data_IF_577291073227
#
_entry.id   IF_577291073227
#
_cell.length_a   1.000
_cell.length_b   1.000
_cell.length_c   1.000
_cell.angle_alpha   90.00
_cell.angle_beta   90.00
_cell.angle_gamma   90.00
#
_symmetry.space_group_name_H-M   'P 1'
#
loop_
_entity.id
_entity.type
_entity.pdbx_description
1 polymer ?
#
# COMPACT_ATOMS: atom_id res chain seq x y z
N UNK A 1 -9.47 2.75 6.10
CA UNK A 1 -9.52 1.22 6.39
C UNK A 1 -8.70 1.43 4.84
N UNK A 2 -7.29 1.55 4.40
CA UNK A 2 -7.14 2.44 3.52
C UNK A 2 -7.46 2.00 1.87
N UNK A 3 -8.69 2.21 1.36
CA UNK A 3 -8.47 2.32 -0.29
C UNK A 3 -7.67 3.35 -0.78
N UNK A 4 -6.61 2.99 -1.32
CA UNK A 4 -5.44 4.11 -1.91
C UNK A 4 -6.13 4.73 -3.49
N UNK A 5 -6.45 6.18 -3.40
CA UNK A 5 -6.64 6.10 -4.47
C UNK A 5 -6.00 6.08 -5.75
N UNK A 6 -6.08 5.87 -7.02
CA UNK A 6 -5.22 5.60 -8.76
C UNK A 6 -4.23 6.74 -8.23
N UNK A 7 -2.55 5.66 -8.49
CA UNK A 7 -1.93 6.80 -8.75
C UNK A 7 -1.22 7.08 -7.28
N UNK A 8 -1.72 6.38 -6.22
CA UNK A 8 -1.05 6.38 -4.95
C UNK A 8 0.44 5.71 -4.19
N UNK A 9 1.48 6.05 -4.52
CA UNK A 9 2.18 5.03 -4.35
C UNK A 9 2.75 5.00 -2.74
N UNK A 10 2.61 3.76 -2.53
CA UNK A 10 3.12 3.15 -1.24
C UNK A 10 4.76 2.70 -1.04
N UNK A 11 5.00 2.80 -0.28
CA UNK A 11 6.50 2.45 0.47
C UNK A 11 6.36 1.74 1.25
N UNK A 12 7.10 0.63 1.49
CA UNK A 12 7.49 -0.86 2.35
C UNK A 12 7.93 0.28 3.86
N UNK A 13 7.52 -0.11 4.82
CA UNK A 13 7.48 0.21 6.07
C UNK A 13 9.21 0.07 6.40
N UNK A 14 9.63 -1.62 6.57
CA UNK A 14 10.66 -2.00 6.26
C UNK A 14 11.59 -1.52 5.86
N UNK A 15 12.96 -0.83 7.34
CA UNK A 15 13.77 -0.28 6.75
C UNK A 15 14.46 -1.04 5.90
N UNK A 16 15.31 -0.34 5.00
CA UNK A 16 16.88 -1.32 3.94
C UNK A 16 15.31 -2.13 3.25
N UNK A 17 14.11 -2.13 3.26
CA UNK A 17 13.53 -2.78 1.98
C UNK A 17 13.19 -2.13 1.01
N UNK A 18 12.74 -1.33 0.92
CA UNK A 18 12.87 0.08 -0.05
C UNK A 18 11.76 -0.25 -1.28
N UNK A 19 10.98 -1.53 -1.03
CA UNK A 19 10.14 -1.87 -2.06
C UNK A 19 8.97 -0.73 -2.03
N UNK A 20 8.83 -0.28 -3.41
CA UNK A 20 7.51 0.59 -3.63
C UNK A 20 6.74 0.28 -4.96
N UNK A 21 5.24 0.62 -4.31
CA UNK A 21 3.97 0.07 -5.46
C UNK A 21 3.16 1.38 -5.71
N UNK A 22 2.83 1.09 -6.66
CA UNK A 22 1.63 2.15 -7.27
C UNK A 22 0.53 1.71 -7.51
N UNK A 23 -0.57 2.36 -7.02
CA UNK A 23 -1.72 1.94 -6.98
C UNK A 23 -2.31 1.92 -8.42
N UNK A 24 -2.47 1.05 -9.30
CA UNK A 24 -3.13 1.24 -10.92
C UNK A 24 -4.57 1.58 -11.03
N UNK A 25 -5.09 0.71 -9.68
CA UNK A 25 -6.57 1.17 -9.71
C UNK A 25 -6.73 0.92 -8.34
N UNK A 26 -8.10 1.91 -7.91
CA UNK A 26 -8.78 2.03 -6.83
C UNK A 26 -9.30 0.85 -6.03
N UNK A 27 -9.22 0.44 -5.11
CA UNK A 27 -9.71 -0.85 -4.19
C UNK A 27 -11.25 -0.05 -4.19
N UNK A 28 -12.84 -0.79 -4.44
CA UNK A 28 -13.84 -0.17 -4.43
C UNK A 28 -14.66 -1.04 -3.52
N UNK A 29 -13.89 -2.24 -2.91
CA UNK A 29 -14.39 -2.81 -2.32
C UNK A 29 -14.77 -2.51 -1.02
N UNK A 30 -16.36 -3.35 -0.25
CA UNK A 30 -16.75 -2.46 0.82
C UNK A 30 -16.48 -2.50 2.00
N UNK A 31 -15.96 -4.28 2.64
CA UNK A 31 -15.01 -4.52 3.32
C UNK A 31 -13.10 -4.41 3.12
N UNK A 32 -12.71 -3.50 1.82
CA UNK A 32 -11.61 -3.59 1.88
C UNK A 32 -10.94 -2.58 3.23
N UNK A 33 -9.96 -3.08 3.82
CA UNK A 33 -9.54 -2.18 5.39
C UNK A 33 -8.28 -2.94 5.40
N UNK A 34 -8.19 -4.28 5.14
CA UNK A 34 -6.53 -4.86 5.65
C UNK A 34 -5.35 -3.44 4.29
N UNK A 35 -4.23 -3.50 5.03
CA UNK A 35 -3.36 -2.82 4.48
C UNK A 35 -2.75 -3.73 3.58
N UNK A 36 -2.36 -2.69 2.52
CA UNK A 36 -0.93 -3.94 1.90
C UNK A 36 0.05 -4.24 2.26
N UNK A 37 0.13 -5.81 2.26
CA UNK A 37 1.60 -6.47 2.33
C UNK A 37 2.74 -6.03 1.59
N UNK A 38 3.67 -5.64 2.16
CA UNK A 38 5.20 -6.41 1.12
C UNK A 38 5.49 -7.75 1.22
N UNK A 39 5.99 -8.50 0.45
CA UNK A 39 6.67 -9.03 0.43
C UNK A 39 6.92 -9.87 1.73
N UNK A 40 8.19 -8.91 2.42
CA UNK A 40 9.15 -8.92 3.45
C UNK A 40 8.40 -9.18 4.71
N UNK A 41 7.14 -9.21 4.46
CA UNK A 41 5.71 -9.25 5.73
C UNK A 41 5.48 -7.97 6.75
N UNK A 42 6.44 -6.59 6.17
CA UNK A 42 5.73 -5.28 6.60
C UNK A 42 4.67 -4.80 6.06
N UNK A 43 4.18 -3.83 6.64
CA UNK A 43 3.11 -2.56 5.52
C UNK A 43 3.70 -1.94 4.71
N UNK A 44 3.12 -1.85 3.48
CA UNK A 44 3.22 -0.89 2.83
C UNK A 44 2.08 0.47 3.20
N UNK A 45 2.88 1.43 3.22
CA UNK A 45 2.30 2.81 4.04
C UNK A 45 2.04 3.87 2.67
N UNK A 46 0.96 4.97 2.75
CA UNK A 46 1.39 5.69 1.31
C UNK A 46 2.51 6.94 1.81
N UNK A 47 3.25 6.80 0.69
CA UNK A 47 4.43 8.69 1.23
C UNK A 47 3.85 9.27 1.07
N UNK A 48 4.09 10.67 1.86
CA UNK A 48 3.44 12.05 1.84
C UNK A 48 4.18 13.17 0.84
#
# INVERSE_FOLDING_TARGET
MASYEEGTVLTCGHEGCGCRVRIEVACHCAEAGEAYRCTCGDELVAVG
#
